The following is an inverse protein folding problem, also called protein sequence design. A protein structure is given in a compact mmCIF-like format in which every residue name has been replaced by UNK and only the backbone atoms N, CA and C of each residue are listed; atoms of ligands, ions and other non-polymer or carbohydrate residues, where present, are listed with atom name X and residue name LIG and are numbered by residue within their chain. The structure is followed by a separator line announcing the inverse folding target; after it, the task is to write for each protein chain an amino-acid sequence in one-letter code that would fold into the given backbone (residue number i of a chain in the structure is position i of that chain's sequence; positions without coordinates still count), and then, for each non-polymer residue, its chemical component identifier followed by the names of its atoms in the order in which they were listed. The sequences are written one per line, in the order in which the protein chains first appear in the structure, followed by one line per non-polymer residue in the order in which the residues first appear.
data_IF_152972091745
#
_entry.id   IF_152972091745
#
_cell.length_a   1.000
_cell.length_b   1.000
_cell.length_c   1.000
_cell.angle_alpha   90.00
_cell.angle_beta   90.00
_cell.angle_gamma   90.00
#
_symmetry.space_group_name_H-M   'P 1'
#
loop_
_entity.id
_entity.type
_entity.pdbx_description
1 polymer ?
#
# COMPACT_ATOMS: atom_id res chain seq x y z
N UNK A 1 -13.79 -15.16 -1.57
CA UNK A 1 -12.50 -15.15 -1.94
C UNK A 1 -12.09 -14.21 -2.92
N UNK A 2 -10.53 -13.33 -2.86
CA UNK A 2 -10.58 -12.65 -4.44
C UNK A 2 -10.36 -13.49 -5.47
N UNK A 3 -11.35 -13.84 -6.12
CA UNK A 3 -11.02 -14.55 -7.53
C UNK A 3 -10.69 -12.89 -8.45
N UNK A 4 -9.04 -13.29 -9.39
CA UNK A 4 -9.37 -12.39 -10.07
C UNK A 4 -10.73 -12.52 -11.58
N UNK A 5 -11.28 -11.58 -12.30
CA UNK A 5 -11.72 -11.30 -13.37
C UNK A 5 -11.05 -10.49 -14.47
N UNK A 6 -11.53 -10.68 -15.36
CA UNK A 6 -11.06 -10.04 -16.71
C UNK A 6 -12.67 -9.44 -16.38
N UNK A 7 -12.57 -7.95 -16.23
CA UNK A 7 -13.44 -7.07 -16.74
C UNK A 7 -13.64 -7.20 -18.45
N UNK A 8 -15.22 -7.32 -18.79
CA UNK A 8 -15.13 -7.55 -20.27
C UNK A 8 -14.84 -6.61 -20.89
N UNK A 9 -14.13 -5.60 -20.80
CA UNK A 9 -13.20 -4.56 -21.22
C UNK A 9 -12.19 -4.98 -21.74
N UNK A 10 -11.54 -5.99 -21.50
CA UNK A 10 -10.26 -6.77 -22.17
C UNK A 10 -8.93 -5.59 -21.52
N UNK A 11 -8.96 -4.90 -21.05
CA UNK A 11 -8.08 -4.03 -20.38
C UNK A 11 -7.66 -3.64 -19.34
N UNK A 12 -8.77 -4.43 -18.38
CA UNK A 12 -8.79 -4.02 -17.27
C UNK A 12 -8.79 -5.01 -16.12
N UNK A 13 -7.48 -5.78 -15.46
CA UNK A 13 -7.53 -6.70 -14.68
C UNK A 13 -8.62 -6.22 -13.16
N UNK A 14 -9.40 -6.83 -12.29
CA UNK A 14 -9.94 -6.64 -11.13
C UNK A 14 -10.14 -7.84 -10.29
N UNK A 15 -9.56 -7.68 -8.98
CA UNK A 15 -9.84 -8.81 -8.18
C UNK A 15 -11.75 -8.41 -7.59
N UNK A 16 -12.26 -9.42 -7.72
CA UNK A 16 -13.44 -9.26 -7.15
C UNK A 16 -13.80 -10.41 -5.83
N UNK A 17 -14.70 -9.87 -5.13
CA UNK A 17 -14.53 -11.18 -3.82
C UNK A 17 -15.90 -12.01 -4.46
N UNK A 18 -15.26 -13.41 -4.70
CA UNK A 18 -16.21 -14.74 -5.05
C UNK A 18 -16.46 -15.26 -3.84
N UNK A 19 -17.36 -16.00 -2.91
CA UNK A 19 -17.45 -16.65 -1.74
C UNK A 19 -17.52 -17.79 -2.46
N UNK A 20 -17.88 -18.43 -3.60
CA UNK A 20 -18.00 -19.71 -3.72
C UNK A 20 -16.58 -19.99 -4.65
N UNK A 21 -16.01 -19.54 -4.63
CA UNK A 21 -14.46 -19.67 -5.37
C UNK A 21 -13.20 -20.50 -4.01
N UNK A 22 -12.49 -21.26 -4.53
CA UNK A 22 -11.74 -21.45 -3.45
C UNK A 22 -11.73 -22.74 -3.02
N UNK A 23 -10.98 -24.15 -3.02
CA UNK A 23 -11.10 -25.17 -1.99
C UNK A 23 -10.78 -24.53 -1.04
N UNK A 24 -10.96 -25.72 -0.36
CA UNK A 24 -10.44 -25.25 1.47
C UNK A 24 -9.04 -25.19 1.90
N UNK A 25 -8.48 -26.30 0.91
CA UNK A 25 -6.94 -26.21 0.71
C UNK A 25 -6.52 -24.17 -0.28
N UNK A 26 -6.96 -23.60 -0.70
CA UNK A 26 -6.46 -21.98 -1.19
C UNK A 26 -6.67 -21.64 -0.66
N UNK A 27 -8.00 -21.60 -0.08
CA UNK A 27 -8.18 -20.70 1.09
C UNK A 27 -7.16 -20.44 2.35
N UNK A 28 -6.45 -21.76 2.69
CA UNK A 28 -5.92 -21.98 3.96
C UNK A 28 -4.60 -21.22 3.09
N UNK A 29 -3.93 -21.45 2.12
CA UNK A 29 -3.01 -20.75 1.53
C UNK A 29 -2.75 -19.42 1.65
N UNK A 30 -3.99 -18.64 1.21
CA UNK A 30 -4.21 -17.30 1.20
C UNK A 30 -4.17 -16.97 2.51
N UNK A 31 -5.18 -17.63 3.34
CA UNK A 31 -4.94 -16.97 5.15
C UNK A 31 -3.32 -17.12 5.69
N UNK A 32 -3.12 -17.78 5.11
CA UNK A 32 -1.42 -18.01 5.65
C UNK A 32 -0.32 -16.68 5.09
N UNK A 33 -1.10 -16.39 4.00
CA UNK A 33 -0.26 -15.45 3.12
C UNK A 33 -0.63 -14.29 3.97
N UNK A 34 -1.74 -13.97 4.03
CA UNK A 34 -2.21 -12.79 4.87
C UNK A 34 -1.48 -12.88 5.86
N UNK A 35 -1.52 -14.03 6.93
CA UNK A 35 -1.35 -13.59 8.36
C UNK A 35 0.95 -13.46 8.33
N UNK A 36 1.48 -14.26 7.76
CA UNK A 36 2.82 -13.76 6.85
C UNK A 36 3.17 -12.09 6.89
N UNK A 37 1.86 -11.95 5.94
CA UNK A 37 1.89 -10.69 5.63
C UNK A 37 2.23 -9.81 6.91
N UNK A 38 0.94 -9.90 7.65
CA UNK A 38 0.57 -9.22 8.75
C UNK A 38 1.91 -9.21 9.95
N UNK A 39 2.25 -10.67 9.85
CA UNK A 39 3.54 -10.62 10.98
C UNK A 39 4.88 -9.86 10.50
N UNK A 40 5.04 -9.65 9.63
CA UNK A 40 6.27 -8.91 8.53
C UNK A 40 6.05 -7.49 8.18
N UNK A 41 5.04 -7.24 7.90
CA UNK A 41 4.65 -6.28 7.46
C UNK A 41 5.33 -5.01 8.37
N UNK A 42 5.86 -4.77 9.26
CA UNK A 42 7.28 -4.15 9.31
C UNK A 42 8.70 -3.79 8.91
N UNK A 43 8.67 -5.19 8.76
CA UNK A 43 10.23 -5.53 7.65
C UNK A 43 9.94 -4.98 6.67
N UNK A 44 8.88 -5.64 5.89
CA UNK A 44 8.68 -5.76 4.48
C UNK A 44 7.40 -5.18 4.26
N UNK A 45 7.00 -4.06 3.73
CA UNK A 45 5.99 -3.00 3.73
C UNK A 45 5.02 -3.88 2.15
N UNK A 46 5.83 -4.32 1.21
CA UNK A 46 5.26 -4.59 0.03
C UNK A 46 4.59 -5.81 0.01
N UNK A 47 3.44 -5.83 -0.67
CA UNK A 47 3.00 -7.16 -0.51
C UNK A 47 3.73 -8.49 -1.41
N UNK A 48 4.50 -8.04 -2.31
CA UNK A 48 5.08 -8.79 -3.36
C UNK A 48 4.24 -9.76 -4.16
N UNK A 49 2.73 -9.29 -4.54
CA UNK A 49 1.95 -9.91 -5.68
C UNK A 49 1.15 -11.19 -4.95
N UNK A 50 1.87 -11.03 -3.70
CA UNK A 50 2.25 -13.00 -3.44
C UNK A 50 0.67 -13.50 -3.70
N UNK A 51 -0.72 -12.88 -3.38
CA UNK A 51 -2.07 -13.62 -3.67
C UNK A 51 -2.10 -14.05 -4.75
N UNK A 52 -1.19 -12.76 -5.98
CA UNK A 52 -1.60 -12.94 -6.94
C UNK A 52 -0.42 -14.41 -8.20
N UNK A 53 0.85 -14.11 -7.64
CA UNK A 53 1.72 -15.50 -7.80
C UNK A 53 0.84 -16.67 -7.37
N UNK A 54 -0.15 -17.11 -6.01
CA UNK A 54 -0.42 -18.22 -5.71
C UNK A 54 -1.18 -18.71 -6.88
N UNK A 55 -1.71 -17.56 -7.38
CA UNK A 55 -3.25 -17.52 -8.30
C UNK A 55 -2.51 -18.19 -9.89
N UNK A 56 -1.76 -17.64 -10.18
CA UNK A 56 -0.97 -17.78 -11.43
C UNK A 56 -0.20 -18.93 -11.60
N UNK A 57 0.24 -19.75 -10.36
CA UNK A 57 1.29 -21.03 -9.97
C UNK A 57 0.02 -22.22 -10.46
N UNK A 58 -1.38 -22.06 -9.91
CA UNK A 58 -2.08 -22.89 -10.00
C UNK A 58 -2.58 -22.55 -11.30
N UNK A 59 -2.78 -21.77 -12.55
CA UNK A 59 -3.84 -21.44 -13.42
C UNK A 59 -2.72 -22.01 -14.59
N UNK A 60 -1.27 -21.96 -14.09
CA UNK A 60 -0.63 -22.23 -15.45
C UNK A 60 -0.13 -24.09 -15.04
N UNK A 61 -0.65 -24.40 -13.76
CA UNK A 61 0.08 -25.68 -13.60
C UNK A 61 1.52 -25.44 -13.60
N UNK A 62 1.93 -24.54 -13.19
CA UNK A 62 3.96 -24.07 -13.05
C UNK A 62 5.03 -24.95 -11.96
N UNK A 63 5.54 -25.99 -12.18
CA UNK A 63 6.48 -26.50 -11.64
C UNK A 63 7.29 -25.39 -10.86
N UNK A 64 7.09 -25.35 -9.58
CA UNK A 64 7.57 -24.14 -9.26
C UNK A 64 9.21 -24.37 -8.30
N UNK A 65 10.08 -25.35 -8.85
CA UNK A 65 10.87 -25.97 -8.21
C UNK A 65 12.42 -25.42 -9.38
N UNK A 66 12.73 -24.29 -9.49
CA UNK A 66 14.08 -23.86 -10.01
C UNK A 66 14.82 -23.61 -9.05
N UNK A 67 16.14 -24.21 -8.88
CA UNK A 67 17.08 -24.10 -7.60
C UNK A 67 18.18 -22.49 -7.91
N UNK A 68 17.82 -22.25 -6.71
CA UNK A 68 18.02 -20.97 -5.96
C UNK A 68 19.47 -20.97 -5.48
N UNK A 69 20.73 -20.08 -6.09
CA UNK A 69 21.73 -20.53 -5.84
C UNK A 69 21.90 -19.19 -4.82
N UNK A 70 22.41 -19.15 -3.54
CA UNK A 70 22.59 -17.70 -3.32
C UNK A 70 23.89 -17.91 -3.16
N UNK A 71 24.64 -16.98 -3.38
CA UNK A 71 26.33 -16.93 -3.42
C UNK A 71 26.69 -15.90 -2.20
N UNK A 72 27.57 -16.37 -1.26
CA UNK A 72 27.90 -16.05 -0.19
C UNK A 72 28.60 -14.37 -0.38
N UNK A 73 28.57 -13.43 0.10
CA UNK A 73 29.25 -12.70 0.29
C UNK A 73 31.12 -12.55 -0.05
N UNK A 74 31.44 -11.98 -1.03
CA UNK A 74 33.10 -12.13 -0.94
C UNK A 74 33.22 -13.29 -2.19
N UNK A 75 32.29 -13.83 -2.68
CA UNK A 75 32.07 -15.13 -3.88
C UNK A 75 32.73 -14.76 -4.98
N UNK A 76 34.11 -15.22 -5.57
CA UNK A 76 34.02 -14.48 -7.22
C UNK A 76 32.61 -15.18 -8.40
N UNK A 77 32.32 -14.39 -8.94
CA UNK A 77 30.71 -14.58 -9.61
C UNK A 77 31.36 -15.46 -10.91
N UNK A 78 30.74 -16.60 -10.67
CA UNK A 78 31.18 -17.29 -11.89
C UNK A 78 30.10 -17.21 -13.37
N UNK A 79 30.49 -17.23 -14.21
CA UNK A 79 29.57 -16.96 -15.30
C UNK A 79 28.44 -18.62 -15.84
N UNK A 80 29.11 -19.10 -15.38
CA UNK A 80 27.91 -20.58 -14.95
C UNK A 80 26.83 -19.89 -13.50
N UNK A 81 27.23 -19.34 -12.88
CA UNK A 81 26.23 -18.67 -11.86
C UNK A 81 25.34 -17.57 -12.28
N UNK A 82 25.81 -16.72 -12.79
CA UNK A 82 24.86 -15.84 -13.85
C UNK A 82 24.29 -16.15 -14.53
N UNK A 83 24.57 -17.41 -15.28
CA UNK A 83 23.41 -17.70 -16.27
C UNK A 83 22.29 -18.67 -15.74
N UNK A 84 22.91 -19.10 -14.44
CA UNK A 84 21.69 -19.54 -13.87
C UNK A 84 20.97 -18.93 -13.03
N UNK A 85 21.05 -18.17 -12.88
CA UNK A 85 20.37 -17.05 -12.14
C UNK A 85 19.28 -16.56 -13.44
N UNK A 86 20.26 -16.21 -14.17
CA UNK A 86 19.36 -15.04 -15.81
C UNK A 86 18.14 -16.09 -15.74
N UNK A 87 18.42 -17.62 -16.24
CA UNK A 87 17.45 -18.15 -16.55
C UNK A 87 16.25 -18.62 -15.52
N UNK A 88 16.86 -18.64 -14.32
CA UNK A 88 15.84 -18.83 -13.17
C UNK A 88 14.70 -17.52 -13.03
N UNK A 89 15.31 -16.34 -13.30
CA UNK A 89 14.80 -14.92 -13.46
C UNK A 89 13.59 -14.97 -14.55
N UNK A 90 14.32 -15.39 -15.71
CA UNK A 90 13.23 -15.26 -17.21
C UNK A 90 11.87 -16.30 -16.89
N UNK A 91 12.97 -17.66 -16.17
CA UNK A 91 11.36 -18.68 -15.82
C UNK A 91 10.60 -17.77 -15.10
N UNK A 92 10.81 -17.28 -13.90
CA UNK A 92 10.06 -16.98 -12.95
C UNK A 92 8.84 -15.88 -13.94
N UNK A 93 9.64 -14.92 -14.65
CA UNK A 93 8.80 -13.78 -14.82
C UNK A 93 7.64 -14.18 -16.52
N UNK A 94 8.82 -15.40 -16.79
CA UNK A 94 7.26 -16.19 -17.33
C UNK A 94 6.10 -16.28 -17.14
N UNK A 95 6.31 -17.53 -15.28
CA UNK A 95 5.14 -17.74 -15.34
C UNK A 95 4.06 -16.67 -14.46
N UNK A 96 4.31 -15.75 -14.10
CA UNK A 96 4.10 -14.51 -13.80
C UNK A 96 3.34 -13.46 -14.96
N UNK A 97 3.37 -13.77 -16.68
CA UNK A 97 2.65 -13.35 -17.52
C UNK A 97 1.58 -13.37 -17.89
N UNK A 98 0.65 -12.33 -18.12
CA UNK A 98 -0.74 -12.76 -18.32
C UNK A 98 -0.87 -13.13 -20.10
N UNK A 99 -1.95 -14.00 -20.20
CA UNK A 99 -2.62 -14.36 -21.49
C UNK A 99 -2.16 -13.76 -22.15
N UNK A 100 -2.95 -12.35 -22.32
CA UNK A 100 -2.72 -10.96 -23.27
C UNK A 100 -1.13 -10.54 -23.24
N UNK A 101 -0.35 -11.24 -22.70
CA UNK A 101 1.07 -11.08 -22.43
C UNK A 101 1.52 -10.08 -21.81
N UNK A 102 0.99 -9.02 -20.92
CA UNK A 102 1.05 -8.17 -20.08
C UNK A 102 1.71 -8.98 -18.81
N UNK A 103 2.05 -7.81 -17.72
CA UNK A 103 2.52 -8.13 -16.27
C UNK A 103 2.06 -7.63 -14.89
N UNK A 104 0.87 -8.27 -14.55
CA UNK A 104 0.07 -7.49 -13.59
C UNK A 104 1.06 -7.86 -12.15
N UNK A 105 0.88 -6.76 -12.02
CA UNK A 105 1.19 -5.97 -10.25
C UNK A 105 0.81 -5.15 -9.24
N UNK A 106 0.99 -5.27 -8.48
CA UNK A 106 0.62 -4.28 -7.42
C UNK A 106 0.89 -3.09 -7.31
N UNK A 107 0.53 -1.99 -7.72
CA UNK A 107 1.38 -0.42 -8.54
C UNK A 107 0.53 0.28 -6.92
N UNK A 108 0.62 -0.60 -5.78
CA UNK A 108 0.51 0.66 -4.49
C UNK A 108 1.88 1.40 -3.99
N UNK A 109 1.75 1.87 -2.68
CA UNK A 109 3.43 2.46 -2.57
C UNK A 109 2.26 4.22 -1.58
N UNK A 110 1.65 4.57 -2.38
CA UNK A 110 1.19 6.08 -2.07
C UNK A 110 -0.30 5.98 -0.96
N UNK A 111 0.01 6.36 0.14
CA UNK A 111 -0.90 6.68 1.23
C UNK A 111 -1.89 8.38 1.20
N UNK A 112 -2.11 8.28 -0.03
CA UNK A 112 -3.04 9.68 -0.04
C UNK A 112 -4.35 9.52 -1.18
N UNK A 113 -4.27 8.36 -2.21
CA UNK A 113 -4.56 8.19 -3.39
C UNK A 113 -6.04 7.55 -2.88
N UNK A 114 -6.05 6.57 -1.89
CA UNK A 114 -6.97 5.32 -1.74
C UNK A 114 -8.02 6.43 -0.79
N UNK A 115 -7.41 7.26 0.57
CA UNK A 115 -8.16 7.53 0.99
C UNK A 115 -8.64 9.04 0.40
N UNK A 116 -8.20 9.45 -0.75
CA UNK A 116 -9.02 10.36 -1.33
C UNK A 116 -10.17 9.81 -2.09
N UNK A 117 -10.08 8.79 -2.66
CA UNK A 117 -11.01 8.34 -3.08
C UNK A 117 -12.31 7.65 -2.62
N UNK A 118 -11.80 6.92 -1.44
CA UNK A 118 -13.12 6.96 -0.04
C UNK A 118 -13.75 8.39 0.33
N UNK A 119 -13.33 9.62 0.41
CA UNK A 119 -14.07 10.80 0.85
C UNK A 119 -14.64 11.50 -0.45
N UNK A 120 -13.86 10.99 -2.11
CA UNK A 120 -15.02 11.39 -3.15
C UNK A 120 -16.14 10.53 -2.98
N UNK A 121 -15.76 9.73 -3.08
CA UNK A 121 -16.77 8.51 -2.82
C UNK A 121 -17.82 8.71 -1.83
N UNK A 122 -17.36 9.14 -0.48
CA UNK A 122 -18.52 9.87 0.71
C UNK A 122 -19.20 11.02 0.19
N UNK A 123 -18.77 11.77 -0.03
CA UNK A 123 -19.31 13.32 -0.85
C UNK A 123 -20.21 13.22 -1.41
N UNK A 124 -19.66 12.22 -2.86
CA UNK A 124 -20.72 11.81 -3.58
C UNK A 124 -22.00 11.07 -3.22
N UNK A 125 -22.03 10.46 -2.77
CA UNK A 125 -23.12 9.27 -1.96
C UNK A 125 -22.43 7.91 -2.61
N UNK A 126 -21.93 8.12 -2.97
CA UNK A 126 -21.31 6.84 -4.50
C UNK A 126 -20.67 5.42 -3.44
N UNK A 127 -20.29 5.73 -1.89
CA UNK A 127 -19.53 5.06 -1.17
C UNK A 127 -20.02 3.69 -1.60
N UNK A 128 -21.27 3.49 -1.00
CA UNK A 128 -21.28 2.24 -0.96
C UNK A 128 -22.35 1.42 -2.41
N UNK A 129 -22.59 2.41 -3.61
CA UNK A 129 -22.68 1.86 -4.38
C UNK A 129 -21.85 1.41 -5.60
N UNK A 130 -20.49 1.72 -5.16
CA UNK A 130 -18.80 1.42 -6.00
C UNK A 130 -17.86 0.59 -5.20
N UNK A 131 -17.75 0.76 -3.69
CA UNK A 131 -17.47 -0.09 -2.66
C UNK A 131 -18.48 -0.93 -1.69
N UNK A 132 -18.06 -2.46 -2.48
CA UNK A 132 -19.01 -3.50 -1.76
C UNK A 132 -18.13 -3.24 -0.22
N UNK A 133 -18.64 -4.21 0.64
CA UNK A 133 -18.50 -4.66 1.89
C UNK A 133 -16.82 -4.80 1.88
N UNK A 134 -16.97 -5.73 1.43
CA UNK A 134 -15.53 -6.54 1.09
C UNK A 134 -14.46 -6.13 0.64
N UNK A 135 -14.95 -5.21 -0.22
CA UNK A 135 -13.68 -3.59 -0.47
C UNK A 135 -13.29 -2.81 0.64
N UNK A 136 -14.56 -2.74 0.86
CA UNK A 136 -14.52 -1.90 2.40
C UNK A 136 -13.53 -2.46 3.18
N UNK A 137 -13.59 -3.71 3.66
CA UNK A 137 -13.07 -4.66 4.69
C UNK A 137 -11.31 -4.68 4.08
N UNK A 138 -11.13 -5.23 2.84
CA UNK A 138 -10.00 -5.00 2.12
C UNK A 138 -9.00 -3.79 2.25
N UNK A 139 -9.90 -2.80 2.10
CA UNK A 139 -9.20 -1.69 2.27
C UNK A 139 -8.90 -1.18 3.70
N UNK A 140 -9.91 -1.39 4.97
CA UNK A 140 -9.24 -1.23 6.37
C UNK A 140 -8.35 -2.09 6.29
N UNK A 141 -8.51 -3.30 6.30
CA UNK A 141 -7.14 -4.33 6.11
C UNK A 141 -5.73 -3.71 5.63
N UNK A 142 -5.90 -3.32 4.72
CA UNK A 142 -4.74 -2.47 3.82
C UNK A 142 -3.66 -1.36 4.90
N UNK A 143 -4.98 -0.46 4.73
CA UNK A 143 -4.64 1.06 6.12
C UNK A 143 -3.94 0.49 7.29
N UNK A 144 -4.37 -0.62 7.86
CA UNK A 144 -4.00 -1.15 9.45
C UNK A 144 -2.71 -2.00 9.38
N UNK A 145 -2.81 -2.51 7.88
CA UNK A 145 -1.16 -3.34 7.73
C UNK A 145 -0.40 -2.38 7.23
N UNK A 146 -0.48 -1.37 7.16
CA UNK A 146 0.33 0.22 6.55
C UNK A 146 0.19 1.23 8.08
N UNK A 147 -0.26 1.00 9.12
CA UNK A 147 0.06 1.90 10.20
C UNK A 147 1.09 1.90 10.98
N UNK A 148 1.90 2.82 11.47
CA UNK A 148 2.60 2.05 12.26
C UNK A 148 2.77 2.07 13.91
N UNK A 149 2.63 0.96 13.88
CA UNK A 149 2.33 0.00 15.12
C UNK A 149 3.31 -0.70 15.64
N UNK A 150 3.47 -0.57 17.03
CA UNK A 150 4.19 -1.07 18.23
C UNK A 150 4.22 -2.86 17.98
N UNK A 151 5.80 -2.64 17.43
CA UNK A 151 6.53 -4.22 17.79
C UNK A 151 7.66 -4.24 18.33
N UNK A 152 7.95 -4.48 19.95
CA UNK A 152 9.26 -4.23 20.36
C UNK A 152 10.68 -4.51 19.51
N UNK A 153 11.30 -3.49 19.34
CA UNK A 153 12.98 -4.36 19.16
C UNK A 153 13.61 -3.44 19.92
N UNK A 154 14.66 -4.42 20.67
CA UNK A 154 15.84 -4.20 21.85
C UNK A 154 16.90 -3.01 20.76
N UNK A 155 16.85 -2.40 21.52
CA UNK A 155 18.16 -1.26 20.77
C UNK A 155 19.41 -1.43 21.61
N UNK A 156 20.04 -1.73 21.36
CA UNK A 156 21.38 -2.06 22.00
C UNK A 156 22.16 -0.99 21.91
N UNK A 157 22.36 0.22 22.87
CA UNK A 157 23.30 1.21 22.92
C UNK A 157 24.55 0.58 22.75
N UNK A 158 25.40 0.94 21.45
CA UNK A 158 26.83 0.85 22.39
C UNK A 158 27.21 2.60 22.26
N UNK A 159 27.86 2.45 23.58
CA UNK A 159 28.81 4.02 23.95
C UNK A 159 29.62 3.27 23.65
N UNK A 160 30.17 4.10 22.72
CA UNK A 160 31.53 4.57 22.88
C UNK A 160 32.51 4.61 21.63
N UNK A 161 32.98 5.78 21.13
CA UNK A 161 34.74 6.16 21.15
C UNK A 161 34.89 5.78 19.29
N UNK A 162 34.88 7.11 18.55
CA UNK A 162 36.01 7.64 17.83
C UNK A 162 36.28 6.31 16.93
N UNK A 163 36.51 6.23 16.10
CA UNK A 163 37.25 6.19 14.51
C UNK A 163 36.07 6.22 13.31
N UNK A 164 36.68 6.29 12.10
CA UNK A 164 36.68 6.77 10.64
C UNK A 164 35.13 6.35 9.85
N UNK A 165 35.07 7.38 9.09
CA UNK A 165 35.00 7.44 7.53
C UNK A 165 34.61 5.90 6.93
N UNK A 166 32.93 6.19 6.42
CA UNK A 166 31.98 5.14 5.67
C UNK A 166 31.61 4.06 7.04
N UNK A 167 29.90 4.56 7.17
CA UNK A 167 28.72 4.13 6.99
C UNK A 167 27.33 4.83 6.87
N UNK A 168 27.20 5.15 6.05
CA UNK A 168 25.64 5.57 6.14
C UNK A 168 24.58 4.49 6.44
N UNK A 169 24.38 4.19 7.70
CA UNK A 169 23.89 3.00 8.30
C UNK A 169 22.35 3.69 7.82
N UNK A 170 21.69 3.14 6.89
CA UNK A 170 20.10 3.50 6.63
C UNK A 170 19.53 3.15 7.91
N UNK A 171 18.99 4.61 8.97
CA UNK A 171 18.14 3.46 10.35
C UNK A 171 16.64 3.16 9.60
N UNK A 172 16.22 2.46 9.31
CA UNK A 172 14.70 2.33 8.56
C UNK A 172 13.86 2.61 10.27
N UNK A 173 13.76 4.15 10.19
CA UNK A 173 12.91 5.07 11.01
C UNK A 173 11.51 4.04 10.87
N UNK A 174 10.97 2.91 11.29
CA UNK A 174 9.60 2.43 10.91
C UNK A 174 8.97 3.18 12.58
N UNK A 175 8.08 3.88 11.76
CA UNK A 175 7.50 4.83 12.69
C UNK A 175 6.62 3.85 13.65
N UNK A 176 7.00 4.54 15.20
CA UNK A 176 6.28 3.68 16.18
C UNK A 176 4.90 4.95 16.77
N UNK A 177 4.35 5.30 16.30
CA UNK A 177 3.54 6.65 16.68
C UNK A 177 2.17 6.66 16.07
N UNK A 178 1.46 5.25 15.36
CA UNK A 178 0.17 5.14 15.17
C UNK A 178 -0.24 6.21 14.13
N UNK A 179 0.53 7.11 13.40
CA UNK A 179 0.66 7.48 12.40
C UNK A 179 0.55 6.85 10.75
N UNK A 180 0.65 7.47 9.80
CA UNK A 180 0.71 7.09 8.31
C UNK A 180 1.51 8.09 7.76
N UNK A 181 2.64 7.58 6.87
CA UNK A 181 3.30 8.83 5.99
C UNK A 181 2.48 9.01 4.73
N UNK A 182 3.39 9.71 3.79
CA UNK A 182 3.05 9.76 2.73
C UNK A 182 3.11 8.47 1.36
N UNK A 183 3.85 7.78 1.53
CA UNK A 183 4.25 6.55 0.93
C UNK A 183 4.54 5.41 2.77
N UNK A 184 4.12 4.11 2.12
CA UNK A 184 4.52 2.87 3.54
C UNK A 184 5.74 2.95 3.71
N UNK A 185 6.91 3.07 3.07
CA UNK A 185 8.06 3.39 3.71
C UNK A 185 8.39 4.46 4.68
N UNK A 186 7.50 6.05 4.14
CA UNK A 186 7.69 7.33 4.30
C UNK A 186 7.54 7.00 6.32
N UNK A 187 7.94 7.99 6.66
CA UNK A 187 7.50 8.86 8.29
C UNK A 187 6.14 9.32 8.40
N UNK A 188 5.51 8.91 9.37
CA UNK A 188 4.26 9.18 9.62
C UNK A 188 4.28 11.14 9.22
N UNK A 189 2.99 11.62 8.75
CA UNK A 189 3.02 12.59 8.26
C UNK A 189 1.15 13.35 8.94
N UNK A 190 1.39 14.70 8.67
CA UNK A 190 0.09 15.11 9.40
C UNK A 190 -0.82 15.02 8.15
N UNK A 191 -0.53 15.01 6.63
CA UNK A 191 -1.51 14.56 5.77
C UNK A 191 -1.42 13.40 5.63
N UNK A 192 -0.85 12.58 5.35
CA UNK A 192 -0.80 11.37 5.15
C UNK A 192 -2.02 10.17 6.94
N UNK A 193 -1.83 10.98 7.77
CA UNK A 193 -2.21 10.33 9.15
C UNK A 193 -3.72 10.88 9.27
N UNK A 194 -4.21 12.10 8.83
CA UNK A 194 -5.30 12.41 8.78
C UNK A 194 -6.11 11.99 8.05
N UNK A 195 -5.97 11.97 6.55
CA UNK A 195 -6.23 11.19 5.45
C UNK A 195 -6.84 10.00 5.59
N UNK A 196 -6.07 8.93 6.11
CA UNK A 196 -6.37 7.78 6.14
C UNK A 196 -7.30 7.48 7.53
N UNK A 197 -6.99 8.36 8.29
CA UNK A 197 -7.54 8.46 10.02
C UNK A 197 -9.23 8.81 9.32
N UNK A 198 -9.74 9.84 8.75
CA UNK A 198 -11.10 10.04 8.25
C UNK A 198 -11.47 8.91 7.31
N UNK A 199 -10.55 8.32 6.51
CA UNK A 199 -11.64 7.53 5.89
C UNK A 199 -11.61 6.36 6.47
N UNK A 200 -10.84 5.59 7.46
CA UNK A 200 -11.32 4.43 8.14
C UNK A 200 -12.92 4.71 9.00
N UNK A 201 -12.81 6.25 9.74
CA UNK A 201 -13.93 6.89 10.23
C UNK A 201 -15.13 6.95 9.03
N UNK A 202 -14.65 7.43 8.11
CA UNK A 202 -16.00 7.01 7.29
C UNK A 202 -16.78 5.55 6.75
N UNK A 203 -15.69 4.53 7.22
CA UNK A 203 -16.17 3.30 7.09
C UNK A 203 -16.68 3.13 8.19
N UNK A 204 -17.19 3.84 9.36
CA UNK A 204 -17.67 2.98 10.53
C UNK A 204 -16.75 2.87 11.22
N UNK A 205 -15.67 2.45 11.24
CA UNK A 205 -14.66 2.17 12.23
C UNK A 205 -14.54 2.82 13.17
N UNK A 206 -14.50 2.48 14.69
CA UNK A 206 -14.54 3.46 15.81
C UNK A 206 -14.23 2.41 16.94
N UNK A 207 -13.54 3.23 17.96
CA UNK A 207 -13.56 2.26 19.05
C UNK A 207 -12.34 1.88 19.80
N UNK A 208 -11.11 2.27 19.86
CA UNK A 208 -9.72 1.87 20.70
C UNK A 208 -9.03 1.02 19.18
N UNK A 209 -7.92 1.27 19.97
CA UNK A 209 -6.65 0.35 18.88
C UNK A 209 -5.81 1.27 18.04
N UNK A 210 -5.88 1.00 17.38
CA UNK A 210 -5.15 1.97 15.85
C UNK A 210 -6.06 2.82 15.05
N UNK A 211 -7.03 3.31 15.62
CA UNK A 211 -7.93 4.70 15.34
C UNK A 211 -7.26 5.49 16.64
N UNK A 212 -7.69 5.10 17.99
CA UNK A 212 -7.04 5.67 18.94
C UNK A 212 -5.97 6.52 18.54
N UNK A 213 -4.72 5.28 18.58
CA UNK A 213 -3.05 5.85 18.33
C UNK A 213 -3.37 7.01 17.43
N UNK A 214 -3.71 6.83 16.09
CA UNK A 214 -4.00 7.70 15.12
C UNK A 214 -4.47 9.12 15.86
N UNK A 215 -5.46 8.94 16.18
CA UNK A 215 -5.93 10.39 16.87
C UNK A 215 -5.54 11.18 17.77
N UNK A 216 -4.37 10.52 19.06
CA UNK A 216 -3.34 10.96 19.72
C UNK A 216 -2.56 11.39 19.13
N UNK A 217 -2.04 10.61 18.06
CA UNK A 217 -0.83 10.83 17.33
C UNK A 217 -1.00 12.39 16.15
N UNK A 218 -2.31 12.82 16.26
CA UNK A 218 -2.94 14.19 15.14
C UNK A 218 -2.85 15.10 16.30
N UNK A 219 -3.50 14.82 17.65
CA UNK A 219 -3.41 15.88 18.37
C UNK A 219 -2.13 16.43 19.27
N UNK A 220 -1.12 15.29 19.11
CA UNK A 220 -0.19 15.35 19.65
C UNK A 220 1.33 16.30 18.67
N UNK A 221 0.97 16.48 17.71
CA UNK A 221 1.71 17.61 16.28
C UNK A 221 0.96 18.31 16.05
N UNK A 222 0.23 18.77 16.73
CA UNK A 222 -0.61 19.79 15.97
C UNK A 222 -1.42 19.71 14.84
N UNK A 223 -3.19 20.47 14.86
CA UNK A 223 -3.42 19.93 13.90
C UNK A 223 -3.36 20.75 12.42
N UNK A 224 -3.69 19.81 11.48
CA UNK A 224 -3.37 20.13 10.16
C UNK A 224 -3.37 21.78 9.35
N UNK A 225 -2.32 22.48 9.87
CA UNK A 225 -2.31 24.05 9.77
C UNK A 225 -1.06 24.33 8.60
N UNK A 226 -1.85 24.64 7.68
CA UNK A 226 -1.20 25.29 6.16
C UNK A 226 -0.03 24.40 5.58
N UNK A 227 -1.32 23.78 4.74
CA UNK A 227 -1.05 23.23 3.11
C UNK A 227 -1.61 24.26 2.70
N UNK A 228 -0.09 24.95 2.28
CA UNK A 228 -0.13 26.74 1.25
C UNK A 228 0.37 25.64 -0.20
N UNK A 229 -0.13 25.81 -1.11
CA UNK A 229 0.58 25.54 -2.54
C UNK A 229 0.17 26.48 -2.68
N UNK A 230 1.23 27.51 -3.65
CA UNK A 230 1.68 28.63 -4.51
C UNK A 230 2.06 28.14 -5.45
N UNK A 231 1.08 28.48 -6.70
CA UNK A 231 1.17 28.03 -8.08
C UNK A 231 1.82 29.24 -8.82
N UNK A 232 3.12 29.90 -9.15
CA UNK A 232 3.54 31.32 -9.61
C UNK A 232 3.56 30.95 -11.37
N UNK A 233 2.91 29.70 -12.37
CA UNK A 233 2.66 29.36 -13.63
C UNK A 233 1.55 29.98 -14.23
N UNK A 234 1.35 30.00 -15.45
CA UNK A 234 0.15 29.88 -16.40
C UNK A 234 -0.06 28.26 -16.95
N UNK A 235 -1.14 27.71 -16.32
CA UNK A 235 -1.71 26.45 -16.49
C UNK A 235 -1.04 25.74 -17.82
N UNK A 236 -1.15 26.26 -18.43
CA UNK A 236 -0.62 25.49 -20.43
C UNK A 236 1.13 25.39 -19.49
N UNK A 237 1.69 25.74 -19.02
CA UNK A 237 3.18 25.41 -18.74
C UNK A 237 3.11 24.81 -17.09
N UNK A 238 2.33 23.85 -16.78
CA UNK A 238 2.45 23.16 -15.71
C UNK A 238 2.87 21.89 -16.31
N UNK A 239 3.45 21.22 -15.60
CA UNK A 239 3.41 19.46 -16.04
C UNK A 239 1.74 18.91 -16.14
N UNK A 240 1.91 18.02 -16.81
CA UNK A 240 0.52 17.40 -17.52
C UNK A 240 0.12 17.06 -15.86
N UNK A 241 0.54 15.98 -14.92
CA UNK A 241 0.28 15.49 -13.89
C UNK A 241 -0.67 16.55 -12.89
N UNK A 242 0.28 17.66 -12.86
CA UNK A 242 -0.03 18.73 -11.68
C UNK A 242 -1.34 19.48 -12.64
N UNK A 243 -1.59 20.16 -13.52
CA UNK A 243 -2.61 20.37 -14.16
C UNK A 243 -3.67 19.55 -14.26
N UNK A 244 -3.69 18.30 -14.23
CA UNK A 244 -4.89 17.50 -14.26
C UNK A 244 -4.88 17.43 -12.18
N UNK A 245 -4.64 17.60 -11.86
CA UNK A 245 -4.85 18.01 -10.36
C UNK A 245 -5.67 19.08 -10.41
N UNK A 246 -5.01 19.98 -10.00
CA UNK A 246 -5.33 21.58 -9.83
C UNK A 246 -6.63 22.27 -10.74
N UNK A 247 -6.80 21.45 -11.88
CA UNK A 247 -8.02 22.28 -12.59
C UNK A 247 -9.23 21.41 -11.84
N UNK A 248 -9.54 20.36 -11.35
CA UNK A 248 -10.99 20.45 -10.57
C UNK A 248 -10.57 20.89 -8.96
N UNK A 249 -9.71 20.43 -8.50
CA UNK A 249 -9.27 21.31 -6.96
C UNK A 249 -9.74 22.93 -7.46
N UNK A 250 -9.50 23.52 -8.24
CA UNK A 250 -9.74 24.85 -8.74
C UNK A 250 -11.15 25.19 -8.59
N UNK A 251 -11.75 24.27 -9.40
CA UNK A 251 -13.10 24.66 -9.64
C UNK A 251 -14.20 24.54 -8.50
N UNK A 252 -13.50 23.61 -7.55
CA UNK A 252 -14.14 23.27 -6.04
C UNK A 252 -13.62 24.27 -5.40
N UNK A 253 -12.38 25.10 -5.02
CA UNK A 253 -12.20 25.83 -4.51
C UNK A 253 -12.77 27.01 -5.13
N UNK A 254 -12.97 27.42 -6.54
CA UNK A 254 -13.47 29.04 -6.40
C UNK A 254 -15.73 28.67 -6.26
N UNK A 255 -15.96 27.52 -6.36
CA UNK A 255 -17.22 27.67 -5.84
C UNK A 255 -17.19 27.41 -4.62
N UNK A 256 -16.40 27.44 -3.40
CA UNK A 256 -16.19 27.37 -2.17
C UNK A 256 -17.33 26.06 -1.66
N UNK A 257 -17.00 24.67 -2.69
CA UNK A 257 -17.60 23.64 -2.46
C UNK A 257 -17.67 23.21 -0.70
N UNK A 258 -18.67 22.68 -0.19
CA UNK A 258 -18.06 21.88 1.09
C UNK A 258 -19.08 20.89 1.03
N UNK A 259 -18.68 19.70 1.30
CA UNK A 259 -19.35 18.58 1.30
C UNK A 259 -20.32 18.18 1.96
N UNK A 260 -21.38 17.34 2.28
CA UNK A 260 -22.34 17.02 3.31
C UNK A 260 -21.62 16.99 4.37
N UNK A 261 -21.91 17.19 5.71
CA UNK A 261 -21.84 17.93 7.19
C UNK A 261 -22.76 16.83 7.72
N UNK A 262 -22.12 15.48 8.14
CA UNK A 262 -22.78 14.19 8.47
C UNK A 262 -22.48 14.23 10.52
N UNK A 263 -23.01 13.34 10.90
CA UNK A 263 -22.43 13.22 12.74
C UNK A 263 -21.23 12.03 12.63
N UNK A 264 -20.87 11.51 11.61
CA UNK A 264 -19.21 10.92 11.73
C UNK A 264 -18.05 12.01 11.30
N UNK A 265 -19.20 13.45 11.00
CA UNK A 265 -18.03 14.57 10.36
C UNK A 265 -17.65 15.18 11.13
N UNK A 266 -18.75 15.24 12.16
CA UNK A 266 -19.19 16.10 13.59
C UNK A 266 -18.55 15.40 15.41
N UNK A 267 -18.11 14.00 14.86
CA UNK A 267 -17.83 12.93 16.09
C UNK A 267 -16.43 12.87 15.89
#
# INVERSE_FOLDING_TARGET
FLSHSILNTGIHQVWEFCPESGTSEELSKVEMARQSFRDNRFHKKHSSDLLMRIQFAEEKKSVTNLPQTKLEEFEDVKEEAVMTTLRSALYFYSTIQADDGHWPRDYGGLMFLLPGLVITLYVTGALNTILSKENQYEICRYLYNHQASNVHCVCLRFYNLHLLSRYYLFVFLQNRDGGWGLHIEGPSTMFGTVLNYVSLKLFGEGGEGAIEKAREWILEHGSFQNFTIILYNSVGRMWCLCRMVYLPMSFLYGKKFVGPITPTILS
#
